data_IF_607475174046
#
_entry.id   IF_607475174046
#
_cell.length_a   1.000
_cell.length_b   1.000
_cell.length_c   1.000
_cell.angle_alpha   90.00
_cell.angle_beta   90.00
_cell.angle_gamma   90.00
#
_symmetry.space_group_name_H-M   'P 1'
#
loop_
_entity.id
_entity.type
_entity.pdbx_description
1 polymer ?
#
# COMPACT_ATOMS: atom_id res chain seq x y z
N UNK A 1 15.80 12.00 12.83
CA UNK A 1 15.46 11.35 13.72
C UNK A 1 16.20 9.80 13.37
N UNK A 2 16.66 9.87 14.53
CA UNK A 2 17.56 8.34 14.26
C UNK A 2 17.28 7.31 14.04
N UNK A 3 18.26 6.90 13.09
CA UNK A 3 18.04 5.84 11.90
C UNK A 3 16.61 5.18 11.44
N UNK A 4 16.03 6.04 10.95
CA UNK A 4 14.86 6.10 10.07
C UNK A 4 15.19 5.10 9.02
N UNK A 5 15.07 3.61 8.84
CA UNK A 5 15.18 2.87 7.84
C UNK A 5 13.99 2.91 6.64
N UNK A 6 14.55 3.77 5.59
CA UNK A 6 13.01 3.42 4.49
C UNK A 6 12.70 2.35 3.87
N UNK A 7 11.49 1.95 4.46
CA UNK A 7 10.94 0.50 3.23
C UNK A 7 10.22 0.88 2.51
N UNK A 8 9.97 -0.30 1.07
CA UNK A 8 9.25 -0.11 0.42
C UNK A 8 7.58 -0.34 0.55
N UNK A 9 6.65 0.53 0.20
CA UNK A 9 5.64 0.44 0.58
C UNK A 9 4.92 0.29 -0.41
N UNK A 10 3.47 -0.33 -0.63
CA UNK A 10 2.34 0.30 -1.42
C UNK A 10 1.16 0.38 -0.24
N UNK A 11 0.38 2.24 -0.91
CA UNK A 11 -0.16 2.55 0.01
C UNK A 11 -1.82 2.47 -0.43
N UNK A 12 -2.69 2.56 -0.02
CA UNK A 12 -4.40 2.69 -0.52
C UNK A 12 -4.33 3.61 0.14
N UNK A 13 -5.39 4.76 -0.68
CA UNK A 13 -5.56 6.21 -0.58
C UNK A 13 -7.33 6.22 -0.99
N UNK A 14 -8.30 5.60 -0.30
CA UNK A 14 -9.69 5.71 -0.75
C UNK A 14 -10.79 5.41 0.02
N UNK A 15 -12.02 5.01 -0.89
CA UNK A 15 -13.16 4.85 0.27
C UNK A 15 -13.72 3.30 0.31
N UNK A 16 -12.55 2.50 -0.82
CA UNK A 16 -12.89 1.07 -0.67
C UNK A 16 -13.98 1.09 -1.14
N UNK A 17 -14.33 0.62 -2.25
CA UNK A 17 -15.80 1.05 -3.04
C UNK A 17 -16.37 -0.30 -3.26
N UNK A 18 -15.60 -1.76 -3.14
CA UNK A 18 -16.07 -2.80 -2.93
C UNK A 18 -16.49 -3.32 -1.38
N UNK A 19 -16.54 -2.73 -0.31
CA UNK A 19 -17.00 -2.68 0.99
C UNK A 19 -17.48 -1.66 1.31
N UNK A 20 -17.69 -0.69 0.18
CA UNK A 20 -18.62 0.68 0.66
C UNK A 20 -18.87 1.23 1.79
N UNK A 21 -17.47 1.17 2.19
CA UNK A 21 -17.48 1.90 3.58
C UNK A 21 -17.42 3.80 3.34
N UNK A 22 -17.63 4.20 4.60
CA UNK A 22 -18.33 5.32 4.79
C UNK A 22 -17.10 6.23 5.00
N UNK A 23 -16.28 6.17 5.23
CA UNK A 23 -14.64 6.93 5.09
C UNK A 23 -13.82 6.50 4.35
N UNK A 24 -13.09 7.39 3.82
CA UNK A 24 -11.86 7.57 3.48
C UNK A 24 -10.59 6.80 4.18
N UNK A 25 -10.11 5.75 3.51
CA UNK A 25 -8.91 4.75 4.58
C UNK A 25 -8.03 5.45 3.85
N UNK A 26 -6.52 4.90 4.52
CA UNK A 26 -5.36 5.22 4.71
C UNK A 26 -4.29 4.13 5.41
N UNK A 27 -4.41 3.24 4.03
CA UNK A 27 -3.94 2.02 4.21
C UNK A 27 -2.77 1.85 3.79
N UNK A 28 -1.54 1.16 4.67
CA UNK A 28 0.22 1.18 4.42
C UNK A 28 0.40 -0.40 4.48
N UNK A 29 0.68 -1.00 3.44
CA UNK A 29 1.62 -2.49 3.36
C UNK A 29 2.72 -2.59 3.17
N UNK A 30 3.79 -2.09 4.26
CA UNK A 30 5.33 -2.13 4.04
C UNK A 30 5.57 -3.89 3.76
N UNK A 31 6.49 -3.85 2.63
CA UNK A 31 6.96 -5.43 2.11
C UNK A 31 8.20 -5.50 3.36
N UNK A 32 8.12 -6.64 3.24
CA UNK A 32 9.68 -7.18 3.86
C UNK A 32 9.41 -7.41 5.26
N UNK A 33 8.27 -6.74 5.90
CA UNK A 33 8.31 -6.32 7.59
C UNK A 33 7.66 -7.68 8.48
N UNK A 34 8.59 -7.55 9.65
CA UNK A 34 8.85 -8.97 10.08
C UNK A 34 7.67 -9.43 11.22
N UNK A 35 6.45 -8.44 11.00
CA UNK A 35 5.05 -8.60 11.83
C UNK A 35 5.44 -7.57 13.19
N UNK A 36 6.70 -6.98 13.91
CA UNK A 36 6.38 -6.69 14.54
C UNK A 36 5.61 -5.24 14.64
N UNK A 37 4.86 -5.15 15.71
CA UNK A 37 3.91 -4.06 16.22
C UNK A 37 4.56 -2.69 15.95
N UNK A 38 3.46 -2.02 15.13
CA UNK A 38 3.86 -0.47 14.88
C UNK A 38 2.74 0.62 15.68
N UNK A 39 1.94 -0.13 16.59
CA UNK A 39 0.95 0.56 17.82
C UNK A 39 1.67 1.47 18.08
N UNK A 40 1.45 2.88 18.22
CA UNK A 40 2.04 3.92 18.50
C UNK A 40 3.01 4.74 18.26
N UNK A 41 3.51 3.55 17.58
CA UNK A 41 5.17 4.47 16.25
C UNK A 41 4.67 5.61 15.53
N UNK A 42 5.53 6.33 15.57
CA UNK A 42 5.63 7.59 14.33
C UNK A 42 5.72 7.19 13.16
N UNK A 43 5.15 6.85 11.88
CA UNK A 43 5.64 6.73 10.87
C UNK A 43 5.28 7.97 9.63
N UNK A 44 6.60 8.23 9.04
CA UNK A 44 6.21 8.78 7.95
C UNK A 44 5.93 8.26 6.64
N UNK A 45 5.10 8.81 5.82
CA UNK A 45 4.62 7.83 4.17
C UNK A 45 5.11 8.79 3.23
N UNK A 46 5.76 8.58 2.55
CA UNK A 46 6.28 9.30 1.24
C UNK A 46 5.80 8.65 -0.19
N UNK A 47 4.76 9.64 -0.52
CA UNK A 47 4.25 9.03 -1.64
C UNK A 47 5.22 9.06 -3.12
N UNK A 48 5.44 8.50 -3.72
CA UNK A 48 6.26 8.41 -4.95
C UNK A 48 5.78 8.32 -6.39
N UNK A 49 5.28 7.35 -6.55
CA UNK A 49 4.08 7.25 -7.66
C UNK A 49 2.52 6.80 -7.83
N UNK A 50 1.80 7.66 -8.52
CA UNK A 50 0.72 7.01 -8.42
C UNK A 50 0.71 5.46 -9.33
N UNK A 51 -0.15 4.54 -8.35
CA UNK A 51 -0.46 3.18 -9.36
C UNK A 51 -1.53 3.18 -10.28
N UNK A 52 -2.84 3.58 -9.72
CA UNK A 52 -3.86 2.93 -10.40
C UNK A 52 -5.05 3.93 -9.19
N UNK A 53 -6.45 4.14 -9.88
CA UNK A 53 -7.44 4.59 -9.35
C UNK A 53 -8.32 3.54 -8.72
N UNK A 54 -9.59 4.05 -7.66
CA UNK A 54 -9.87 3.43 -7.27
C UNK A 54 -10.49 2.52 -7.94
N UNK A 55 -11.57 1.18 -7.90
CA UNK A 55 -11.98 0.48 -8.25
C UNK A 55 -12.59 -0.56 -7.59
N UNK A 56 -13.72 -0.75 -8.22
CA UNK A 56 -14.55 -1.82 -7.13
C UNK A 56 -14.61 -2.93 -8.14
N UNK A 57 -14.58 -4.08 -7.55
CA UNK A 57 -14.30 -6.08 -7.72
C UNK A 57 -15.48 -6.91 -7.54
N UNK A 58 -15.77 -7.63 -8.55
CA UNK A 58 -16.52 -8.57 -8.40
C UNK A 58 -16.83 -9.40 -7.31
N UNK A 59 -15.48 -10.05 -7.05
CA UNK A 59 -15.00 -10.90 -6.38
C UNK A 59 -14.00 -10.28 -5.30
N UNK A 60 -13.64 -11.08 -4.25
CA UNK A 60 -12.48 -11.41 -3.35
C UNK A 60 -11.09 -11.90 -4.01
N UNK A 61 -11.34 -12.80 -5.20
CA UNK A 61 -10.44 -13.03 -5.58
C UNK A 61 -9.84 -12.38 -6.60
N UNK A 62 -10.62 -11.75 -7.62
CA UNK A 62 -10.31 -10.19 -8.61
C UNK A 62 -9.53 -9.15 -7.96
N UNK A 63 -9.85 -9.21 -6.40
CA UNK A 63 -9.17 -8.26 -5.88
C UNK A 63 -7.85 -8.62 -5.53
N UNK A 64 -7.94 -9.78 -4.48
CA UNK A 64 -6.95 -10.15 -4.50
C UNK A 64 -5.63 -10.06 -5.77
N UNK A 65 -6.37 -10.65 -6.75
CA UNK A 65 -5.13 -10.68 -8.04
C UNK A 65 -4.63 -9.39 -8.53
N UNK A 66 -5.48 -8.30 -8.27
CA UNK A 66 -5.01 -6.74 -8.21
C UNK A 66 -4.51 -6.06 -7.57
N UNK A 67 -4.46 -6.71 -6.01
CA UNK A 67 -3.23 -6.20 -5.30
C UNK A 67 -2.07 -7.15 -5.42
N UNK A 68 -2.14 -8.15 -5.60
CA UNK A 68 -0.65 -8.55 -6.43
C UNK A 68 -0.04 -8.19 -7.41
N UNK A 69 -0.93 -7.90 -8.16
CA UNK A 69 -0.65 -7.13 -9.47
C UNK A 69 0.38 -5.38 -8.98
N UNK A 70 -0.89 -5.13 -8.42
CA UNK A 70 -0.39 -3.67 -7.67
C UNK A 70 1.00 -3.57 -7.13
N UNK A 71 1.32 -4.75 -5.82
CA UNK A 71 2.46 -4.98 -5.39
C UNK A 71 3.67 -5.44 -6.21
N UNK A 72 3.53 -6.22 -7.53
CA UNK A 72 4.37 -6.21 -8.57
C UNK A 72 5.45 -4.99 -9.25
N UNK A 73 3.98 -4.61 -9.50
CA UNK A 73 4.58 -3.23 -10.38
C UNK A 73 5.00 -2.06 -9.36
N UNK A 74 4.46 -2.07 -7.96
CA UNK A 74 5.77 -1.22 -6.77
C UNK A 74 7.15 -1.42 -6.92
N UNK A 75 7.01 -2.57 -6.56
CA UNK A 75 8.55 -3.50 -6.47
C UNK A 75 9.33 -3.32 -7.58
N UNK A 76 9.01 -3.07 -8.63
CA UNK A 76 9.45 -2.94 -9.86
C UNK A 76 10.03 -1.37 -9.85
N UNK A 77 9.11 -0.51 -9.65
CA UNK A 77 9.54 0.99 -9.39
C UNK A 77 10.36 1.33 -8.81
N UNK A 78 10.62 0.97 -7.59
CA UNK A 78 11.74 1.18 -7.67
C UNK A 78 12.52 0.40 -7.18
N UNK A 79 12.76 -0.93 -8.38
CA UNK A 79 13.91 -1.54 -8.88
C UNK A 79 14.58 -0.55 -9.98
N UNK A 80 13.43 -0.06 -10.63
CA UNK A 80 14.20 1.06 -11.32
C UNK A 80 14.82 2.22 -11.12
N UNK A 81 14.94 2.48 -9.75
CA UNK A 81 15.61 3.35 -9.43
C UNK A 81 16.71 3.53 -8.34
N UNK A 82 17.49 2.85 -8.89
CA UNK A 82 18.76 2.39 -8.63
C UNK A 82 19.89 2.70 -9.91
#
# INVERSE_FOLDING_TARGET
>A
LPQSEDKIAMVYIGRAPTFSLPQRMFEVHIFDHDGSPLYGKNIVVKLHKFIREDRSFKSVDELKRQIDDDAMRTKQIFKFQH
#
